data_IF_122926111083
#
_entry.id   IF_122926111083
#
_cell.length_a   1.000
_cell.length_b   1.000
_cell.length_c   1.000
_cell.angle_alpha   90.00
_cell.angle_beta   90.00
_cell.angle_gamma   90.00
#
_symmetry.space_group_name_H-M   'P 1'
#
loop_
_entity.id
_entity.type
_entity.pdbx_description
1 polymer ?
#
# COMPACT_ATOMS: atom_id res chain seq x y z
N UNK A 1 -14.64 58.70 9.13
CA UNK A 1 -14.23 57.17 9.65
C UNK A 1 -14.25 56.23 9.07
N UNK A 2 -13.06 55.79 8.55
CA UNK A 2 -12.87 54.55 7.90
C UNK A 2 -12.98 53.50 8.67
N UNK A 3 -13.98 52.57 7.72
CA UNK A 3 -13.11 50.90 8.36
C UNK A 3 -13.16 50.02 7.30
N UNK A 4 -11.72 49.57 7.69
CA UNK A 4 -10.84 48.47 6.53
C UNK A 4 -12.09 47.32 7.66
N UNK A 5 -12.43 46.25 7.05
CA UNK A 5 -12.47 45.08 6.87
C UNK A 5 -11.34 44.10 6.86
N UNK A 6 -10.77 43.55 8.14
CA UNK A 6 -9.25 43.02 8.02
C UNK A 6 -10.24 41.20 7.36
N UNK A 7 -10.30 41.29 6.24
CA UNK A 7 -10.82 39.77 5.57
C UNK A 7 -10.28 38.67 6.89
N UNK A 8 -10.44 38.38 7.43
CA UNK A 8 -10.24 36.87 8.31
C UNK A 8 -9.02 36.08 7.15
N UNK A 9 -8.01 35.92 7.75
CA UNK A 9 -7.47 34.74 6.54
C UNK A 9 -7.95 33.28 7.18
N UNK A 10 -8.18 33.02 6.62
CA UNK A 10 -8.94 31.27 7.24
C UNK A 10 -7.87 30.67 6.27
N UNK A 11 -7.25 29.83 7.25
CA UNK A 11 -6.19 29.05 6.93
C UNK A 11 -6.17 28.60 5.32
N UNK A 12 -5.45 28.51 5.08
CA UNK A 12 -5.85 28.86 2.93
C UNK A 12 -4.53 26.82 2.67
N UNK A 13 -4.78 26.07 4.09
CA UNK A 13 -4.28 24.92 3.52
C UNK A 13 -5.15 23.61 4.10
N UNK A 14 -6.14 23.62 3.14
CA UNK A 14 -6.34 22.30 3.68
C UNK A 14 -5.66 21.42 2.78
N UNK A 15 -4.68 20.29 3.37
CA UNK A 15 -4.23 19.38 2.58
C UNK A 15 -4.68 18.58 1.25
N UNK A 16 -5.11 19.41 -0.07
CA UNK A 16 -5.90 17.98 -0.92
C UNK A 16 -5.46 16.41 -1.03
N UNK A 17 -5.61 15.89 0.41
CA UNK A 17 -5.71 14.80 0.21
C UNK A 17 -6.93 14.70 1.09
N UNK A 18 -7.78 14.39 0.24
CA UNK A 18 -8.96 13.56 0.47
C UNK A 18 -9.01 11.74 -0.03
N UNK A 19 -10.16 11.31 0.34
CA UNK A 19 -10.23 9.95 0.50
C UNK A 19 -11.04 9.80 -0.65
N UNK A 20 -10.47 8.91 -1.46
CA UNK A 20 -10.59 8.41 -3.15
C UNK A 20 -11.46 7.49 -3.42
N UNK A 21 -11.93 6.75 -1.73
CA UNK A 21 -12.83 5.54 -1.79
C UNK A 21 -12.14 4.52 -2.95
N UNK A 22 -10.89 4.12 -2.98
CA UNK A 22 -10.45 2.66 -3.85
C UNK A 22 -11.14 2.05 -3.25
N UNK A 23 -11.35 0.57 -4.51
CA UNK A 23 -12.00 -0.44 -4.47
C UNK A 23 -11.19 -1.14 -3.22
N UNK A 24 -11.78 -1.53 -2.27
CA UNK A 24 -11.21 -2.48 -1.08
C UNK A 24 -10.35 -3.69 -1.64
N UNK A 25 -9.74 -4.07 -1.65
CA UNK A 25 -8.37 -5.79 -2.51
C UNK A 25 -9.16 -6.52 -1.88
N UNK A 26 -9.89 -6.37 -0.27
CA UNK A 26 -10.75 -7.53 0.29
C UNK A 26 -9.74 -8.33 1.33
N UNK A 27 -8.51 -7.80 1.21
CA UNK A 27 -7.19 -8.87 1.66
C UNK A 27 -7.29 -7.66 3.35
N UNK A 28 -6.76 -8.56 4.30
CA UNK A 28 -6.11 -8.15 5.25
C UNK A 28 -4.70 -7.43 5.41
N UNK A 29 -3.83 -6.22 4.74
CA UNK A 29 -2.50 -5.64 4.69
C UNK A 29 -1.82 -5.68 5.84
N UNK A 30 -0.88 -6.23 6.05
CA UNK A 30 -0.15 -6.13 7.09
C UNK A 30 1.18 -4.91 6.75
N UNK A 31 1.30 -4.81 5.67
CA UNK A 31 2.86 -4.09 5.23
C UNK A 31 2.25 -3.44 4.12
N UNK A 32 2.65 -1.91 3.76
CA UNK A 32 2.73 -1.39 2.60
C UNK A 32 4.06 -0.35 2.94
N UNK A 33 4.77 -0.34 1.66
CA UNK A 33 5.43 0.85 1.11
C UNK A 33 5.31 1.27 -0.45
N UNK A 34 4.91 2.24 -0.33
CA UNK A 34 4.76 3.39 -1.18
C UNK A 34 6.43 3.96 -1.47
N UNK A 35 6.82 3.85 -2.75
CA UNK A 35 7.61 4.45 -3.45
C UNK A 35 7.76 5.62 -3.97
N UNK A 36 6.95 5.87 -4.82
CA UNK A 36 6.20 7.32 -5.08
C UNK A 36 5.11 7.64 -5.50
N UNK A 37 4.68 8.61 -6.09
CA UNK A 37 3.25 8.77 -6.25
C UNK A 37 2.45 7.98 -7.46
N UNK A 38 2.98 6.91 -7.93
CA UNK A 38 2.53 6.17 -8.73
C UNK A 38 2.52 4.60 -8.34
N UNK A 39 3.77 4.66 -7.43
CA UNK A 39 4.58 2.97 -7.48
C UNK A 39 4.24 2.39 -6.03
N UNK A 40 3.40 1.73 -5.40
CA UNK A 40 3.47 1.10 -4.27
C UNK A 40 3.14 -0.25 -3.99
N UNK A 41 3.64 -1.05 -2.92
CA UNK A 41 3.11 -2.42 -2.85
C UNK A 41 2.26 -2.51 -1.55
N UNK A 42 1.48 -3.22 -1.28
CA UNK A 42 1.29 -3.85 -0.10
C UNK A 42 1.17 -5.55 0.25
N UNK A 43 1.43 -6.27 1.34
CA UNK A 43 1.84 -7.55 1.56
C UNK A 43 1.37 -7.73 2.76
N UNK A 44 0.24 -8.85 2.78
CA UNK A 44 -0.69 -9.49 3.76
C UNK A 44 -1.07 -10.88 3.93
N UNK A 45 -2.34 -11.31 4.56
CA UNK A 45 -2.85 -12.24 4.75
C UNK A 45 -2.30 -13.35 3.76
N UNK A 46 -2.67 -14.55 3.71
CA UNK A 46 -2.31 -15.68 3.05
C UNK A 46 -1.17 -15.10 2.02
N UNK A 47 -0.44 -14.23 2.34
CA UNK A 47 0.60 -13.73 1.22
C UNK A 47 0.65 -13.64 0.34
N UNK A 48 -0.72 -12.79 0.28
CA UNK A 48 -1.32 -11.28 -0.87
C UNK A 48 -0.39 -10.60 -1.19
N UNK A 49 -0.23 -10.44 -2.12
CA UNK A 49 1.25 -9.34 -2.89
C UNK A 49 0.14 -8.44 -3.43
N UNK A 50 0.12 -7.40 -3.26
CA UNK A 50 -0.44 -6.27 -4.44
C UNK A 50 0.39 -5.05 -4.66
N UNK A 51 0.38 -4.64 -5.68
CA UNK A 51 0.74 -3.46 -6.68
C UNK A 51 0.22 -2.87 -7.15
N UNK A 52 0.90 -1.45 -6.97
CA UNK A 52 0.04 -0.85 -8.02
C UNK A 52 1.44 0.12 -8.68
N UNK A 53 0.87 0.72 -10.06
CA UNK A 53 1.69 1.42 -10.69
C UNK A 53 1.42 3.01 -11.52
N UNK A 54 -0.05 3.16 -10.79
CA UNK A 54 -0.84 4.32 -11.00
C UNK A 54 -1.80 5.25 -9.94
N UNK A 55 -0.92 5.37 -9.10
CA UNK A 55 -0.99 5.59 -7.58
C UNK A 55 -2.32 5.18 -6.72
N UNK A 56 -2.48 4.04 -7.08
CA UNK A 56 -3.87 3.56 -6.65
C UNK A 56 -5.49 3.98 -7.33
N UNK A 57 -5.36 3.78 -8.43
CA UNK A 57 -6.54 3.49 -9.45
C UNK A 57 -6.85 2.04 -9.46
N UNK A 58 -5.84 1.25 -10.03
CA UNK A 58 -5.80 0.00 -9.79
C UNK A 58 -4.50 -0.45 -9.39
N UNK A 59 -5.00 -1.96 -8.69
CA UNK A 59 -4.37 -2.49 -8.11
C UNK A 59 -4.20 -4.38 -8.93
N UNK A 60 -2.85 -4.71 -8.90
CA UNK A 60 -2.53 -6.16 -9.06
C UNK A 60 -2.24 -7.02 -8.00
N UNK A 61 -3.25 -7.96 -7.97
CA UNK A 61 -2.96 -9.40 -6.65
C UNK A 61 -2.24 -10.32 -7.17
N UNK A 62 -1.70 -10.82 -6.24
CA UNK A 62 -0.84 -11.93 -6.37
C UNK A 62 -0.84 -12.70 -5.16
N UNK A 63 -1.44 -13.98 -4.76
CA UNK A 63 -1.87 -14.62 -3.72
C UNK A 63 -0.84 -15.40 -2.94
N UNK A 64 0.31 -15.37 -3.90
CA UNK A 64 1.58 -16.21 -3.73
C UNK A 64 2.90 -15.60 -3.48
N UNK A 65 2.91 -14.34 -2.80
CA UNK A 65 3.76 -13.93 -2.83
C UNK A 65 5.33 -14.78 -2.14
N UNK A 66 6.41 -14.89 -2.89
CA UNK A 66 7.92 -15.09 -2.56
C UNK A 66 7.38 -16.74 -2.85
N UNK A 67 6.46 -17.05 -3.65
CA UNK A 67 6.50 -18.95 -3.83
C UNK A 67 7.10 -18.62 -5.61
N UNK A 68 8.01 -18.99 -5.73
CA UNK A 68 8.35 -19.24 -7.46
C UNK A 68 7.60 -20.39 -7.93
N UNK A 69 6.85 -21.20 -7.61
CA UNK A 69 6.02 -22.28 -8.43
C UNK A 69 4.58 -22.45 -7.06
N UNK A 70 3.94 -22.13 -7.28
CA UNK A 70 2.65 -21.86 -6.95
C UNK A 70 1.83 -23.59 -7.50
N UNK A 71 2.38 -24.34 -6.42
CA UNK A 71 1.19 -25.56 -6.71
C UNK A 71 -0.22 -25.11 -6.28
N UNK A 72 -1.61 -25.91 -7.19
CA UNK A 72 -3.06 -24.75 -7.11
C UNK A 72 -3.43 -24.74 -5.56
N UNK A 73 -3.04 -25.25 -4.68
CA UNK A 73 -3.24 -24.96 -3.61
C UNK A 73 -2.41 -25.20 -2.25
N UNK A 74 -1.46 -23.95 -1.86
CA UNK A 74 -1.10 -22.97 -0.71
C UNK A 74 -1.54 -22.02 -0.81
N UNK A 75 -2.52 -21.94 0.63
CA UNK A 75 -2.34 -20.32 1.13
C UNK A 75 -1.17 -20.11 1.66
N UNK A 76 -0.49 -19.14 1.25
CA UNK A 76 0.80 -18.60 1.68
C UNK A 76 0.95 -18.05 2.91
N UNK A 77 1.82 -18.19 3.89
CA UNK A 77 1.33 -17.71 5.32
C UNK A 77 1.50 -16.29 5.19
N UNK A 78 0.61 -15.71 6.21
CA UNK A 78 0.70 -14.13 6.81
C UNK A 78 1.97 -13.59 6.87
N UNK A 79 2.02 -12.43 6.39
CA UNK A 79 3.52 -11.72 5.92
C UNK A 79 3.62 -10.44 6.95
N UNK A 80 4.03 -10.25 7.94
CA UNK A 80 3.99 -9.24 9.02
C UNK A 80 5.42 -8.60 8.72
N UNK A 81 5.99 -8.76 8.12
CA UNK A 81 7.29 -7.63 7.68
C UNK A 81 7.62 -8.04 6.55
N UNK A 82 8.56 -6.16 5.85
CA UNK A 82 8.70 -6.19 4.62
C UNK A 82 10.43 -5.47 5.16
N UNK A 83 11.78 -6.34 4.22
CA UNK A 83 12.80 -5.80 4.49
C UNK A 83 13.27 -5.08 2.51
N UNK A 84 13.55 -3.68 2.34
CA UNK A 84 13.29 -2.99 0.76
C UNK A 84 14.67 -2.64 0.79
N UNK A 85 15.50 -2.90 -0.13
CA UNK A 85 17.04 -3.03 -0.71
C UNK A 85 16.18 -1.94 -1.91
N UNK A 86 15.41 -2.37 -2.76
CA UNK A 86 15.19 -1.25 -3.70
C UNK A 86 13.65 -1.60 -4.06
N UNK A 87 13.06 -1.33 -5.34
CA UNK A 87 11.79 -1.25 -6.05
C UNK A 87 11.77 -2.43 -6.43
N UNK A 88 12.50 -3.53 -6.67
CA UNK A 88 12.75 -4.70 -7.46
C UNK A 88 13.28 -5.69 -6.40
N UNK A 89 14.20 -5.55 -5.33
CA UNK A 89 14.64 -6.08 -4.61
C UNK A 89 14.23 -6.04 -3.05
N UNK A 90 13.25 -7.01 -2.14
CA UNK A 90 13.06 -6.98 -1.28
C UNK A 90 12.89 -8.55 -0.49
N UNK A 91 12.67 -8.27 0.69
CA UNK A 91 12.82 -9.79 1.65
C UNK A 91 11.44 -9.24 2.73
N UNK A 92 10.67 -10.46 2.60
CA UNK A 92 9.35 -10.60 3.08
C UNK A 92 9.72 -11.65 4.26
N UNK A 93 8.80 -11.33 5.67
CA UNK A 93 9.50 -12.07 6.49
C UNK A 93 7.70 -12.64 7.18
N UNK A 94 6.99 -13.49 6.97
CA UNK A 94 5.76 -14.22 7.66
C UNK A 94 5.90 -15.58 8.68
N UNK A 95 4.82 -15.82 8.91
CA UNK A 95 4.26 -16.72 10.41
C UNK A 95 5.34 -17.61 9.76
N UNK A 96 6.17 -18.57 10.86
CA UNK A 96 7.15 -19.80 10.09
C UNK A 96 8.43 -19.25 9.54
N UNK A 97 8.87 -18.38 9.68
CA UNK A 97 10.17 -17.66 8.65
C UNK A 97 10.38 -18.45 7.41
N UNK A 98 8.93 -17.78 6.47
CA UNK A 98 8.84 -17.99 5.09
C UNK A 98 10.54 -17.67 4.66
N UNK A 99 10.74 -19.05 4.07
CA UNK A 99 12.76 -19.29 3.22
C UNK A 99 11.64 -19.10 1.61
#
# INVERSE_FOLDING_TARGET
>A
MLFVAVSGVFCSNYPSYQWVHPKPFGTSTGVVKVWDANNFYAFGQAGTFVKSTDGGQTFTLNPFAGVPNASPFITTNDIYGAYFVDMNTFYLCGVWGSN
#
